data_IF_543617110291
#
_entry.id   IF_543617110291
#
_cell.length_a   1.000
_cell.length_b   1.000
_cell.length_c   1.000
_cell.angle_alpha   90.00
_cell.angle_beta   90.00
_cell.angle_gamma   90.00
#
_symmetry.space_group_name_H-M   'P 1'
#
loop_
_entity.id
_entity.type
_entity.pdbx_description
1 polymer ?
#
# COMPACT_ATOMS: atom_id res chain seq x y z
N UNK A 1 -4.36 -0.61 -16.40
CA UNK A 1 -3.72 -1.41 -15.35
C UNK A 1 -4.37 -0.85 -14.08
N UNK A 2 -4.55 -2.12 -12.98
CA UNK A 2 -5.38 -1.73 -12.24
C UNK A 2 -5.00 -0.46 -11.12
N UNK A 3 -3.52 -0.65 -10.83
CA UNK A 3 -3.33 0.13 -9.75
C UNK A 3 -2.76 1.54 -10.46
N UNK A 4 -3.53 2.02 -10.98
CA UNK A 4 -3.32 3.75 -11.34
C UNK A 4 -3.74 4.74 -10.36
N UNK A 5 -2.99 5.75 -10.10
CA UNK A 5 -3.61 6.88 -9.14
C UNK A 5 -4.95 7.28 -9.99
N UNK A 6 -6.02 7.45 -9.51
CA UNK A 6 -7.61 7.78 -9.98
C UNK A 6 -7.29 9.54 -10.58
N UNK A 7 -8.36 9.82 -11.47
CA UNK A 7 -7.73 11.09 -12.52
C UNK A 7 -7.96 12.16 -11.43
N UNK A 8 -8.95 12.16 -10.37
CA UNK A 8 -9.18 13.39 -10.11
C UNK A 8 -8.14 13.51 -8.79
N UNK A 9 -7.28 12.25 -8.05
CA UNK A 9 -6.26 12.57 -7.41
C UNK A 9 -5.77 13.73 -7.21
N UNK A 10 -5.56 14.68 -6.57
CA UNK A 10 -4.32 16.12 -6.00
C UNK A 10 -3.04 15.47 -6.37
N UNK A 11 -1.95 15.88 -7.21
CA UNK A 11 -0.95 16.05 -7.02
C UNK A 11 -0.42 16.77 -5.56
N UNK A 12 0.66 15.83 -4.60
CA UNK A 12 1.08 16.15 -3.68
C UNK A 12 2.94 16.37 -4.22
N UNK A 13 3.02 17.41 -3.25
CA UNK A 13 4.54 17.61 -3.64
C UNK A 13 4.59 17.88 -5.45
N UNK A 14 4.10 18.17 -5.86
CA UNK A 14 4.39 18.32 -7.09
C UNK A 14 4.72 17.01 -8.45
N UNK A 15 4.02 15.83 -7.31
CA UNK A 15 3.97 14.54 -8.31
C UNK A 15 2.89 13.57 -8.17
N UNK A 16 3.04 13.08 -8.63
CA UNK A 16 1.56 11.96 -8.43
C UNK A 16 2.00 11.52 -6.71
N UNK A 17 1.04 11.44 -5.89
CA UNK A 17 0.46 10.77 -4.51
C UNK A 17 1.53 9.36 -4.93
N UNK A 18 1.49 8.14 -5.61
CA UNK A 18 1.77 7.42 -5.51
C UNK A 18 3.44 7.41 -5.58
N UNK A 19 4.25 8.33 -6.09
CA UNK A 19 5.59 8.76 -6.26
C UNK A 19 6.31 8.97 -5.03
N UNK A 20 5.25 8.95 -4.09
CA UNK A 20 6.19 9.30 -2.23
C UNK A 20 6.71 8.02 -2.16
N UNK A 21 6.27 6.73 -2.20
CA UNK A 21 6.87 5.57 -1.98
C UNK A 21 7.51 5.48 -2.92
N UNK A 22 8.76 4.54 -3.17
CA UNK A 22 10.21 4.31 -3.77
C UNK A 22 8.93 2.89 -4.82
N UNK A 23 10.08 3.27 -6.00
CA UNK A 23 9.45 2.10 -7.41
C UNK A 23 9.58 0.71 -6.42
N UNK A 24 10.67 -0.12 -5.70
CA UNK A 24 10.83 -1.32 -5.56
C UNK A 24 9.83 -1.65 -4.04
N UNK A 25 9.29 -0.64 -3.42
CA UNK A 25 8.50 -1.03 -2.05
C UNK A 25 6.95 -1.16 -3.16
N UNK A 26 6.86 -0.28 -3.68
CA UNK A 26 5.90 -0.46 -4.62
C UNK A 26 5.72 -1.58 -5.12
N UNK A 27 6.03 -1.86 -6.11
CA UNK A 27 5.64 -2.91 -6.53
C UNK A 27 6.08 -4.19 -5.60
N UNK A 28 6.71 -4.52 -3.94
CA UNK A 28 6.37 -5.41 -3.34
C UNK A 28 5.23 -5.49 -2.64
N UNK A 29 4.60 -4.60 -2.73
CA UNK A 29 3.00 -3.61 -2.20
C UNK A 29 2.32 -4.73 -2.65
N UNK A 30 2.23 -4.00 -4.24
CA UNK A 30 1.32 -4.52 -5.20
C UNK A 30 1.44 -6.29 -5.51
N UNK A 31 2.69 -6.77 -5.43
CA UNK A 31 2.89 -8.11 -5.09
C UNK A 31 1.92 -9.29 -3.90
N UNK A 32 2.43 -8.24 -3.06
CA UNK A 32 1.78 -8.90 -1.14
C UNK A 32 0.32 -9.38 -1.33
N UNK A 33 0.44 -10.55 -0.65
CA UNK A 33 -1.15 -11.60 -0.65
C UNK A 33 -2.23 -10.31 -0.05
N UNK A 34 -1.90 -9.00 1.07
CA UNK A 34 -2.72 -8.59 1.15
C UNK A 34 -3.48 -7.60 0.55
N UNK A 35 -2.34 -6.61 -0.24
CA UNK A 35 -3.04 -6.16 -1.47
C UNK A 35 -3.63 -6.88 -2.60
N UNK A 36 -3.64 -8.08 -2.83
CA UNK A 36 -4.11 -8.72 -3.95
C UNK A 36 -5.82 -8.79 -3.45
N UNK A 37 -5.76 -9.47 -2.24
CA UNK A 37 -7.28 -10.09 -1.36
C UNK A 37 -7.85 -8.86 -1.18
N UNK A 38 -7.56 -7.78 -0.71
CA UNK A 38 -7.74 -6.83 0.62
C UNK A 38 -7.74 -5.27 -0.10
N UNK A 39 -7.07 -5.15 -1.33
CA UNK A 39 -6.95 -3.98 -1.68
C UNK A 39 -7.06 -3.66 -2.72
N UNK A 40 -8.06 -4.45 -3.43
CA UNK A 40 -8.25 -4.82 -4.88
C UNK A 40 -9.72 -4.25 -4.85
N UNK A 41 -9.87 -2.88 -6.08
CA UNK A 41 -11.15 -2.24 -6.05
C UNK A 41 -11.76 -1.76 -4.61
N UNK A 42 -10.92 -1.28 -3.37
CA UNK A 42 -11.00 -0.78 -2.04
C UNK A 42 -11.04 1.03 -2.36
N UNK A 43 -12.11 1.35 -1.44
CA UNK A 43 -12.62 2.77 -1.53
C UNK A 43 -12.45 3.19 -0.49
N UNK A 44 -12.56 4.73 -0.39
CA UNK A 44 -12.30 5.61 0.63
C UNK A 44 -13.20 5.20 1.68
N UNK A 45 -14.26 4.86 1.84
CA UNK A 45 -15.13 4.47 2.76
C UNK A 45 -14.65 2.86 3.14
N UNK A 46 -13.95 1.93 2.58
CA UNK A 46 -13.88 0.36 2.80
C UNK A 46 -12.53 0.58 3.85
N UNK A 47 -11.96 1.70 3.37
CA UNK A 47 -10.40 1.61 3.67
C UNK A 47 -10.41 1.65 5.76
N UNK A 48 -11.56 2.35 6.07
CA UNK A 48 -11.40 2.38 7.68
C UNK A 48 -11.88 1.42 8.08
N UNK A 49 -12.57 0.27 7.41
CA UNK A 49 -12.85 -0.87 7.79
C UNK A 49 -11.72 -1.49 8.03
N UNK A 50 -10.65 -1.70 7.11
CA UNK A 50 -9.89 -2.50 7.07
C UNK A 50 -8.73 -1.61 7.97
N UNK A 51 -8.71 -0.52 8.00
CA UNK A 51 -7.93 0.45 8.95
C UNK A 51 -8.12 0.04 10.24
N UNK A 52 -9.18 -0.32 11.01
CA UNK A 52 -9.72 -1.42 12.51
C UNK A 52 -9.10 -1.91 12.15
N UNK A 53 -9.36 -2.96 11.71
CA UNK A 53 -8.79 -4.69 11.50
C UNK A 53 -7.21 -5.03 11.70
N UNK A 54 -7.00 -3.63 11.32
CA UNK A 54 -5.14 -3.90 11.25
C UNK A 54 -4.72 -3.69 12.93
N UNK A 55 -4.34 -5.02 13.57
CA UNK A 55 -3.85 -4.62 15.09
C UNK A 55 -1.86 -4.08 15.11
N UNK A 56 -2.01 -4.18 13.38
CA UNK A 56 0.24 -3.73 13.69
C UNK A 56 0.06 -2.57 12.77
N UNK A 57 0.78 -1.75 13.53
CA UNK A 57 1.93 -0.19 12.52
C UNK A 57 2.60 -0.89 12.34
N UNK A 58 2.74 -1.35 10.61
CA UNK A 58 3.97 -1.40 10.05
C UNK A 58 5.96 -1.53 10.53
N UNK A 59 5.97 -2.00 11.80
CA UNK A 59 7.60 -2.13 11.93
C UNK A 59 8.35 -2.58 10.94
N UNK A 60 9.24 -1.96 10.23
CA UNK A 60 10.01 -2.28 9.51
C UNK A 60 11.00 -3.63 9.70
N UNK A 61 11.14 -3.55 11.11
CA UNK A 61 11.91 -4.22 11.82
C UNK A 61 11.74 -5.74 12.05
N UNK A 62 10.40 -6.63 11.54
CA UNK A 62 9.80 -7.71 11.71
C UNK A 62 10.34 -8.20 10.02
N UNK A 63 10.58 -7.28 9.44
CA UNK A 63 11.09 -8.20 7.76
C UNK A 63 12.44 -8.79 8.23
N UNK A 64 13.35 -7.86 8.82
CA UNK A 64 14.88 -8.85 8.97
C UNK A 64 15.23 -9.90 9.64
N UNK A 65 14.36 -10.18 10.53
CA UNK A 65 14.23 -11.65 11.34
C UNK A 65 13.94 -12.97 10.10
N UNK A 66 13.39 -12.58 8.98
CA UNK A 66 12.91 -13.22 8.17
C UNK A 66 13.70 -13.96 7.12
N UNK A 67 14.57 -12.78 6.78
CA UNK A 67 16.01 -13.34 5.98
C UNK A 67 17.54 -13.83 6.77
N UNK A 68 17.36 -14.35 7.87
CA UNK A 68 18.43 -14.83 8.66
C UNK A 68 18.11 -16.36 8.87
N UNK A 69 17.41 -16.82 8.13
CA UNK A 69 16.55 -18.30 8.25
C UNK A 69 16.59 -18.65 6.75
#
# INVERSE_FOLDING_TARGET
MANRTVKDAHSIHGTNPQYLVEKIIRTRIYESKYWKEECFGLTAELVVDKAMELSFYFNITEVLSFVSL
#
